data_IF_960036110660
#
_entry.id   IF_960036110660
#
_cell.length_a   1.000
_cell.length_b   1.000
_cell.length_c   1.000
_cell.angle_alpha   90.00
_cell.angle_beta   90.00
_cell.angle_gamma   90.00
#
_symmetry.space_group_name_H-M   'P 1'
#
loop_
_entity.id
_entity.type
_entity.pdbx_description
1 polymer ?
#
# COMPACT_ATOMS: atom_id res chain seq x y z
N UNK A 1 -24.65 -7.90 -4.36
CA UNK A 1 -25.63 -6.46 -4.46
C UNK A 1 -26.60 -6.44 -5.55
N UNK A 2 -26.98 -7.84 -6.34
CA UNK A 2 -27.94 -7.58 -7.36
C UNK A 2 -27.46 -7.16 -8.67
N UNK A 3 -26.67 -6.48 -8.77
CA UNK A 3 -25.91 -6.07 -10.27
C UNK A 3 -24.67 -7.19 -10.59
N UNK A 4 -24.36 -6.74 -12.53
CA UNK A 4 -23.32 -7.32 -12.57
C UNK A 4 -22.34 -7.07 -12.21
N UNK A 5 -20.89 -7.82 -11.92
CA UNK A 5 -19.55 -7.68 -11.62
C UNK A 5 -18.84 -7.69 -12.76
N UNK A 6 -18.25 -6.65 -13.59
CA UNK A 6 -17.62 -6.74 -14.50
C UNK A 6 -15.85 -6.39 -14.37
N UNK A 7 -14.99 -7.15 -14.54
CA UNK A 7 -13.75 -6.78 -14.28
C UNK A 7 -12.72 -6.85 -16.09
N UNK A 8 -12.58 -6.23 -16.69
CA UNK A 8 -11.24 -5.92 -17.52
C UNK A 8 -10.33 -5.84 -16.72
N UNK A 9 -9.02 -6.16 -17.95
CA UNK A 9 -7.35 -5.25 -18.30
C UNK A 9 -7.38 -4.68 -19.01
N UNK A 10 -8.60 -4.49 -20.10
CA UNK A 10 -8.64 -4.05 -21.30
C UNK A 10 -9.04 -2.06 -20.70
N UNK A 11 -7.71 -1.26 -21.86
CA UNK A 11 -8.32 -0.01 -21.42
C UNK A 11 -7.99 0.67 -22.60
N UNK A 12 -8.60 1.76 -22.32
CA UNK A 12 -8.77 3.22 -23.35
C UNK A 12 -8.16 4.13 -23.17
N UNK A 13 -7.29 4.88 -23.78
CA UNK A 13 -7.10 6.45 -23.91
C UNK A 13 -8.18 7.64 -23.84
N UNK A 14 -7.85 8.29 -22.62
CA UNK A 14 -9.32 9.20 -22.91
C UNK A 14 -8.63 10.72 -22.37
N UNK A 15 -7.23 11.01 -22.98
CA UNK A 15 -6.08 12.17 -23.09
C UNK A 15 -5.05 12.09 -22.17
N UNK A 16 -4.37 13.20 -22.26
CA UNK A 16 -2.91 12.89 -21.62
C UNK A 16 -2.94 14.77 -20.87
N UNK A 17 -2.34 14.04 -20.05
CA UNK A 17 -1.82 15.03 -19.26
C UNK A 17 -0.65 16.60 -19.57
N UNK A 18 -0.73 17.55 -18.89
CA UNK A 18 0.14 18.53 -19.17
C UNK A 18 1.51 18.66 -19.88
N UNK A 19 1.99 17.68 -19.57
CA UNK A 19 3.74 17.11 -20.33
C UNK A 19 3.65 15.92 -21.24
N UNK A 20 2.13 15.92 -21.42
CA UNK A 20 2.41 14.58 -22.75
C UNK A 20 1.84 12.97 -22.28
N UNK A 21 1.81 12.73 -20.93
CA UNK A 21 1.28 11.82 -20.46
C UNK A 21 0.30 10.99 -20.87
N UNK A 22 0.05 9.43 -21.74
CA UNK A 22 -1.73 9.12 -21.73
C UNK A 22 -1.96 8.55 -20.81
N UNK A 23 -3.51 9.11 -20.61
CA UNK A 23 -4.06 8.82 -19.14
C UNK A 23 -4.90 7.58 -19.31
N UNK A 24 -5.37 6.47 -19.44
CA UNK A 24 -6.34 5.63 -19.45
C UNK A 24 -7.39 5.25 -18.85
N UNK A 25 -8.88 4.53 -19.23
CA UNK A 25 -9.48 4.52 -18.36
C UNK A 25 -9.82 3.21 -18.61
N UNK A 26 -10.53 2.50 -17.15
CA UNK A 26 -10.98 0.75 -17.65
C UNK A 26 -12.28 1.49 -18.95
N UNK A 27 -12.15 -0.22 -20.01
CA UNK A 27 -12.69 0.27 -20.74
C UNK A 27 -14.16 -0.29 -20.51
N UNK A 28 -15.52 -0.89 -19.26
CA UNK A 28 -16.13 -0.93 -19.24
C UNK A 28 -16.92 0.55 -18.15
N UNK A 29 -15.70 1.47 -17.50
CA UNK A 29 -15.88 2.23 -17.15
C UNK A 29 -16.50 3.57 -17.90
N UNK A 30 -15.66 3.88 -19.37
CA UNK A 30 -16.09 4.35 -20.34
C UNK A 30 -16.84 4.44 -21.22
N UNK A 31 -17.30 2.82 -20.95
CA UNK A 31 -18.84 2.88 -21.72
C UNK A 31 -19.93 2.89 -20.72
N UNK A 32 -19.72 3.71 -19.56
CA UNK A 32 -20.84 3.81 -18.88
C UNK A 32 -21.22 5.08 -18.49
N UNK A 33 -22.98 5.25 -18.45
CA UNK A 33 -23.25 6.50 -18.26
C UNK A 33 -22.97 7.25 -17.02
N UNK A 34 -22.52 6.83 -16.15
CA UNK A 34 -21.11 7.66 -15.16
C UNK A 34 -20.88 6.26 -14.12
N UNK A 35 -19.89 7.00 -13.60
CA UNK A 35 -19.31 6.68 -12.61
C UNK A 35 -19.26 6.74 -11.42
N UNK A 36 -19.70 6.41 -9.70
CA UNK A 36 -19.55 6.52 -9.04
C UNK A 36 -18.19 6.13 -8.56
N UNK A 37 -17.28 6.85 -8.06
CA UNK A 37 -16.22 6.48 -7.10
C UNK A 37 -16.20 5.81 -5.84
N UNK A 38 -16.02 4.58 -5.18
CA UNK A 38 -16.11 4.10 -3.70
C UNK A 38 -14.64 3.77 -3.58
N UNK A 39 -13.92 4.11 -2.42
CA UNK A 39 -12.70 3.45 -2.39
C UNK A 39 -12.12 4.14 -0.88
N UNK A 40 -11.37 3.34 -0.36
CA UNK A 40 -11.00 3.78 1.11
C UNK A 40 -9.77 4.59 1.59
N UNK A 41 -9.60 5.72 2.19
CA UNK A 41 -8.94 6.74 2.24
C UNK A 41 -7.65 5.77 3.11
N UNK A 42 -6.15 6.08 2.67
CA UNK A 42 -5.02 5.40 3.91
C UNK A 42 -3.70 6.10 3.17
N UNK A 43 -2.72 6.10 4.71
CA UNK A 43 -1.81 6.28 3.76
C UNK A 43 -0.81 5.60 3.18
N UNK A 44 -0.31 5.96 2.17
CA UNK A 44 0.58 5.26 0.99
C UNK A 44 1.74 4.73 1.80
N UNK A 45 1.99 3.05 1.43
CA UNK A 45 3.22 2.79 1.76
C UNK A 45 4.73 3.17 1.22
N UNK A 46 4.33 3.94 0.07
CA UNK A 46 6.09 3.87 -0.82
C UNK A 46 6.21 5.66 -0.98
N UNK A 47 5.25 6.42 -0.67
CA UNK A 47 5.38 8.19 -0.74
C UNK A 47 4.63 8.81 0.33
N UNK A 48 5.25 10.05 0.15
CA UNK A 48 4.07 11.06 0.75
C UNK A 48 3.76 12.16 0.10
N UNK A 49 2.34 12.98 0.13
CA UNK A 49 2.36 14.05 -0.77
C UNK A 49 0.39 14.01 -0.25
N UNK A 50 0.22 15.19 -1.29
CA UNK A 50 -1.34 15.77 -0.92
C UNK A 50 -2.35 14.76 -1.35
N UNK A 51 -2.02 14.13 -2.49
CA UNK A 51 -2.61 12.84 -2.73
C UNK A 51 -1.92 11.11 -2.40
N UNK A 52 -2.23 10.62 -1.63
CA UNK A 52 -1.68 9.40 -1.66
C UNK A 52 -2.86 7.80 -2.08
N UNK A 53 -3.31 7.15 -0.79
CA UNK A 53 -4.18 6.41 -1.34
C UNK A 53 -5.71 6.80 -1.40
N UNK A 54 -6.22 7.11 -1.99
CA UNK A 54 -7.57 7.46 -1.85
C UNK A 54 -8.88 7.64 -3.09
N UNK A 55 -9.32 8.46 -3.34
CA UNK A 55 -10.50 8.44 -4.75
C UNK A 55 -9.56 9.07 -5.95
N UNK A 56 -8.43 9.69 -5.83
CA UNK A 56 -7.67 10.39 -6.91
C UNK A 56 -6.94 9.06 -7.39
N UNK A 57 -6.18 8.45 -6.96
CA UNK A 57 -5.76 6.78 -6.66
C UNK A 57 -6.36 6.04 -7.38
N UNK A 58 -7.66 5.59 -6.91
CA UNK A 58 -8.67 4.59 -7.82
C UNK A 58 -9.20 5.16 -8.93
N UNK A 59 -9.15 6.22 -8.98
CA UNK A 59 -9.73 6.99 -10.63
C UNK A 59 -8.21 6.55 -11.12
N UNK A 60 -6.86 6.90 -10.68
CA UNK A 60 -5.75 6.95 -11.67
C UNK A 60 -5.66 5.31 -11.95
N UNK A 61 -5.11 4.77 -11.02
CA UNK A 61 -4.11 3.70 -10.80
C UNK A 61 -5.63 1.85 -10.77
N UNK A 62 -6.67 2.27 -9.86
CA UNK A 62 -7.38 1.30 -10.02
C UNK A 62 -8.55 1.34 -11.76
N UNK A 63 -8.81 2.18 -12.14
CA UNK A 63 -9.24 2.62 -13.34
C UNK A 63 -8.77 2.55 -14.60
N UNK A 64 -7.31 2.91 -14.26
CA UNK A 64 -6.27 2.90 -15.10
C UNK A 64 -5.97 1.18 -15.46
N UNK A 65 -6.32 0.81 -14.89
CA UNK A 65 -5.47 -1.08 -14.23
C UNK A 65 -3.50 -1.20 -14.81
N UNK A 66 -3.73 -1.81 -15.35
CA UNK A 66 -2.10 -2.34 -15.09
C UNK A 66 -1.53 -0.82 -16.05
N UNK A 67 -1.94 -1.04 -17.67
CA UNK A 67 -1.23 0.03 -18.76
C UNK A 67 -1.14 1.70 -17.83
N UNK A 68 -2.48 1.88 -17.50
CA UNK A 68 -2.47 2.98 -16.31
C UNK A 68 -1.65 3.46 -14.96
N UNK A 69 -1.21 2.01 -14.30
CA UNK A 69 -0.33 2.34 -13.37
C UNK A 69 1.42 2.15 -14.00
N UNK A 70 1.38 1.51 -14.64
CA UNK A 70 2.37 1.97 -15.81
C UNK A 70 3.31 3.17 -15.99
N UNK A 71 1.98 4.15 -17.11
CA UNK A 71 2.01 5.14 -17.35
C UNK A 71 2.13 6.21 -15.99
N UNK A 72 1.52 6.11 -14.85
CA UNK A 72 1.97 6.97 -14.07
C UNK A 72 3.22 6.66 -12.98
N UNK A 73 3.34 5.42 -12.73
CA UNK A 73 4.81 5.12 -11.82
C UNK A 73 5.90 5.45 -12.96
N UNK A 74 5.73 6.04 -14.25
CA UNK A 74 7.02 6.17 -15.09
C UNK A 74 8.37 6.75 -14.77
N UNK A 75 7.58 8.16 -13.54
CA UNK A 75 8.35 8.77 -13.34
C UNK A 75 9.46 8.20 -12.13
N UNK A 76 8.84 7.80 -11.54
CA UNK A 76 8.81 6.67 -10.29
C UNK A 76 8.15 7.46 -9.06
N UNK A 77 8.22 6.77 -7.65
CA UNK A 77 7.36 7.10 -6.50
C UNK A 77 8.12 8.90 -6.53
N UNK A 78 8.87 9.36 -6.52
CA UNK A 78 9.67 10.42 -6.08
C UNK A 78 8.52 11.83 -6.74
N UNK A 79 7.79 11.06 -7.74
CA UNK A 79 6.89 12.34 -8.63
C UNK A 79 5.71 11.95 -7.96
N UNK A 80 5.07 10.56 -7.43
CA UNK A 80 3.64 10.04 -7.55
C UNK A 80 2.54 10.94 -7.15
N UNK A 81 3.19 11.95 -6.22
CA UNK A 81 1.89 12.71 -6.03
C UNK A 81 1.65 13.76 -6.83
N UNK A 82 2.75 14.21 -7.57
CA UNK A 82 2.41 15.68 -8.57
C UNK A 82 1.54 14.73 -9.65
N UNK A 83 2.09 13.46 -10.16
CA UNK A 83 1.40 12.69 -11.09
C UNK A 83 -0.16 12.22 -11.11
N UNK A 84 -0.03 11.85 -9.71
CA UNK A 84 -1.42 11.02 -9.13
C UNK A 84 -2.85 12.55 -9.31
N UNK A 85 -2.52 13.75 -9.21
CA UNK A 85 -2.96 14.76 -9.41
C UNK A 85 -2.73 15.24 -10.40
N UNK A 86 -2.48 15.29 -11.46
CA UNK A 86 -2.28 15.74 -13.22
C UNK A 86 -3.01 14.59 -14.02
N UNK A 87 -2.74 13.59 -13.52
CA UNK A 87 -3.57 12.33 -14.50
C UNK A 87 -5.30 12.33 -13.79
N UNK A 88 -5.28 12.42 -12.50
CA UNK A 88 -6.54 12.69 -11.85
C UNK A 88 -7.49 14.06 -12.51
N UNK A 89 -6.78 14.88 -12.36
CA UNK A 89 -7.58 15.99 -13.19
C UNK A 89 -8.17 16.10 -14.49
N UNK A 90 -7.26 14.82 -15.49
CA UNK A 90 -7.54 14.39 -16.49
C UNK A 90 -8.68 13.29 -16.65
N UNK A 91 -8.76 12.62 -16.00
CA UNK A 91 -10.25 12.33 -15.27
C UNK A 91 -11.22 12.42 -15.02
N UNK A 92 -11.00 13.23 -14.37
CA UNK A 92 -12.06 14.04 -13.98
C UNK A 92 -12.98 15.20 -14.94
N UNK A 93 -12.30 15.50 -15.93
CA UNK A 93 -12.86 15.89 -16.94
C UNK A 93 -13.22 15.53 -18.57
N UNK A 94 -12.59 14.52 -18.09
CA UNK A 94 -12.72 13.14 -19.55
C UNK A 94 -13.98 12.23 -19.11
N UNK A 95 -13.65 11.50 -17.96
CA UNK A 95 -14.72 10.53 -17.86
C UNK A 95 -15.92 11.21 -17.04
N UNK A 96 -16.85 9.86 -16.91
CA UNK A 96 -18.42 10.57 -16.70
C UNK A 96 -18.37 10.37 -14.85
N UNK A 97 -17.77 10.69 -14.35
CA UNK A 97 -17.29 10.93 -12.59
C UNK A 97 -18.80 11.94 -12.25
N UNK A 98 -20.04 10.87 -11.60
CA UNK A 98 -20.73 11.24 -10.84
C UNK A 98 -20.68 11.50 -9.57
N UNK A 99 -19.66 11.07 -8.62
CA UNK A 99 -18.99 11.66 -7.97
C UNK A 99 -18.06 10.53 -6.51
N UNK A 100 -17.73 10.27 -5.39
CA UNK A 100 -17.18 9.41 -4.48
C UNK A 100 -17.84 9.72 -3.24
N UNK A 101 -17.38 8.26 -2.83
CA UNK A 101 -17.29 7.89 -1.74
C UNK A 101 -16.19 8.02 -1.12
N UNK A 102 -15.84 8.66 -0.05
CA UNK A 102 -14.43 8.07 0.42
C UNK A 102 -14.98 7.77 2.19
N UNK A 103 -14.38 5.82 2.30
CA UNK A 103 -14.40 5.45 3.39
C UNK A 103 -13.23 5.93 4.35
N UNK A 104 -13.43 6.13 5.33
CA UNK A 104 -12.60 6.43 6.33
C UNK A 104 -12.55 5.18 7.42
N UNK A 105 -11.70 3.97 7.88
CA UNK A 105 -11.31 3.36 8.90
C UNK A 105 -11.05 3.50 10.08
N UNK A 106 -11.11 3.34 11.29
CA UNK A 106 -10.65 3.37 12.44
C UNK A 106 -9.19 2.37 12.39
N UNK A 107 -8.83 2.51 13.58
CA UNK A 107 -7.56 1.47 13.78
C UNK A 107 -8.05 -0.52 13.91
N UNK A 108 -9.43 -0.20 13.80
CA UNK A 108 -9.29 -2.01 14.20
C UNK A 108 -10.33 -2.29 12.84
N UNK A 109 -10.14 -1.57 11.66
CA UNK A 109 -10.25 -2.16 10.15
C UNK A 109 -11.68 -1.68 9.80
N UNK A 110 -12.12 -0.77 10.95
CA UNK A 110 -14.05 -0.81 10.90
C UNK A 110 -14.22 0.93 10.39
N UNK A 111 -15.36 0.20 9.47
CA UNK A 111 -16.07 1.59 9.02
C UNK A 111 -15.90 2.99 9.93
N UNK A 112 -15.13 3.99 10.61
CA UNK A 112 -15.47 5.04 10.65
C UNK A 112 -16.40 5.85 10.41
N UNK A 113 -16.42 6.38 9.01
CA UNK A 113 -17.21 7.41 8.68
C UNK A 113 -17.47 7.41 7.20
N UNK A 114 -18.43 7.95 6.10
CA UNK A 114 -18.49 7.80 4.73
C UNK A 114 -18.52 9.18 4.69
N UNK A 115 -17.77 9.56 3.45
CA UNK A 115 -18.02 10.88 2.93
C UNK A 115 -18.41 10.89 1.42
N UNK A 116 -19.43 11.42 0.95
CA UNK A 116 -19.77 11.58 -0.32
C UNK A 116 -18.72 12.99 -0.68
N UNK A 117 -18.80 12.65 -2.00
CA UNK A 117 -17.79 14.23 -2.57
C UNK A 117 -18.51 14.03 -3.99
N UNK A 118 -19.02 15.35 -4.64
CA UNK A 118 -19.16 16.12 -5.98
C UNK A 118 -18.15 15.84 -6.37
N UNK A 119 -18.08 16.14 -7.93
CA UNK A 119 -16.73 15.61 -8.13
C UNK A 119 -15.71 16.94 -8.30
N UNK A 120 -16.65 18.03 -8.25
CA UNK A 120 -15.49 19.46 -8.39
C UNK A 120 -14.65 19.06 -6.48
N UNK A 121 -15.36 18.86 -5.94
CA UNK A 121 -15.05 18.53 -4.38
C UNK A 121 -13.79 17.96 -4.21
N UNK A 122 -13.50 16.98 -4.96
CA UNK A 122 -12.70 16.01 -4.92
C UNK A 122 -10.79 16.01 -4.27
N UNK A 123 -11.07 16.98 -5.32
CA UNK A 123 -9.14 17.66 -5.73
C UNK A 123 -9.23 18.67 -3.88
N UNK A 124 -10.16 19.15 -3.43
CA UNK A 124 -10.77 20.30 -2.38
C UNK A 124 -10.49 19.54 -1.31
N UNK A 125 -11.32 18.47 -1.07
CA UNK A 125 -11.29 18.06 -0.03
C UNK A 125 -11.02 16.45 0.31
N UNK A 126 -10.00 15.60 -0.68
CA UNK A 126 -9.41 14.88 0.22
C UNK A 126 -8.38 15.09 0.39
N UNK A 127 -7.24 15.92 0.62
CA UNK A 127 -5.92 15.88 1.67
C UNK A 127 -6.56 16.10 2.85
N UNK A 128 -7.61 16.61 2.84
CA UNK A 128 -8.47 16.83 4.60
C UNK A 128 -8.67 15.35 5.12
N UNK A 129 -9.08 14.55 4.14
CA UNK A 129 -9.80 12.94 4.55
C UNK A 129 -8.35 12.45 5.02
N UNK A 130 -7.47 12.80 3.55
CA UNK A 130 -6.60 12.03 4.26
C UNK A 130 -6.06 11.41 5.53
N UNK A 131 -5.86 13.42 5.81
CA UNK A 131 -5.03 13.19 6.87
C UNK A 131 -5.95 12.72 8.16
N UNK A 132 -6.89 12.58 7.57
CA UNK A 132 -8.06 12.00 8.96
C UNK A 132 -7.90 10.77 8.94
N UNK A 133 -7.93 9.72 8.41
CA UNK A 133 -7.61 8.97 7.65
C UNK A 133 -5.92 8.18 8.68
N UNK A 134 -5.17 9.08 8.29
CA UNK A 134 -3.63 9.03 8.89
C UNK A 134 -3.49 8.84 10.44
N UNK A 135 -4.62 10.23 10.93
CA UNK A 135 -5.14 10.18 12.69
C UNK A 135 -5.60 8.73 12.74
N UNK A 136 -6.11 8.06 12.09
CA UNK A 136 -6.81 6.91 12.54
C UNK A 136 -6.25 5.44 12.61
N UNK A 137 -5.47 5.59 11.83
CA UNK A 137 -4.33 4.63 11.57
C UNK A 137 -4.38 3.32 13.04
N UNK A 138 -4.10 2.22 12.59
CA UNK A 138 -3.31 1.72 14.02
C UNK A 138 -1.87 2.03 13.83
N UNK A 139 -1.53 1.98 15.10
CA UNK A 139 0.28 2.72 15.46
C UNK A 139 -0.05 1.92 16.76
N UNK A 140 1.90 1.67 16.79
CA UNK A 140 2.39 0.64 17.95
C UNK A 140 3.34 2.07 18.88
N UNK A 141 2.25 2.22 19.78
CA UNK A 141 2.36 2.98 21.06
C UNK A 141 3.49 3.31 21.73
N UNK A 142 4.56 2.37 21.16
CA UNK A 142 6.04 2.57 21.95
C UNK A 142 6.72 3.21 20.53
N UNK A 143 7.87 4.51 21.12
CA UNK A 143 8.46 4.91 20.17
C UNK A 143 9.61 3.97 19.08
N UNK A 144 10.30 2.95 20.10
CA UNK A 144 11.06 2.36 19.39
C UNK A 144 10.74 0.80 20.28
N UNK A 145 11.82 -0.49 19.41
CA UNK A 145 12.20 -1.33 20.11
C UNK A 145 13.26 -1.97 19.17
N UNK A 146 13.96 -3.01 19.87
CA UNK A 146 15.08 -3.69 19.04
C UNK A 146 14.50 -4.65 18.21
N UNK A 147 13.61 -5.45 18.30
CA UNK A 147 13.11 -6.54 17.42
C UNK A 147 11.40 -6.58 17.72
N UNK A 148 10.75 -6.34 16.14
CA UNK A 148 9.52 -6.17 15.76
C UNK A 148 9.34 -7.33 15.73
N UNK A 149 8.02 -8.76 16.10
CA UNK A 149 7.90 -9.52 15.61
C UNK A 149 6.50 -9.61 14.94
N UNK A 150 6.58 -9.98 13.66
CA UNK A 150 4.94 -9.66 12.60
C UNK A 150 4.92 -10.86 12.82
N UNK A 151 3.35 -11.58 13.43
CA UNK A 151 3.02 -13.05 13.15
C UNK A 151 2.88 -13.71 11.26
N UNK A 152 1.88 -12.49 11.50
CA UNK A 152 1.27 -12.32 9.91
C UNK A 152 1.34 -11.70 8.84
N UNK A 153 2.03 -11.44 7.96
CA UNK A 153 2.06 -10.79 6.49
C UNK A 153 1.35 -11.00 5.50
N UNK A 154 0.41 -10.07 4.64
CA UNK A 154 0.16 -10.31 3.40
C UNK A 154 -0.86 -9.09 3.05
N UNK A 155 -0.89 -9.48 1.29
CA UNK A 155 -1.60 -8.53 0.11
C UNK A 155 -3.19 -7.78 1.17
N UNK A 156 -3.84 -8.60 2.09
CA UNK A 156 -5.10 -8.33 2.63
C UNK A 156 -4.75 -6.78 3.70
N UNK A 157 -3.47 -7.16 4.49
CA UNK A 157 -3.44 -6.07 5.24
C UNK A 157 -3.10 -4.85 4.53
N UNK A 158 -1.77 -4.90 3.98
CA UNK A 158 -1.20 -3.50 3.32
C UNK A 158 -0.70 -4.14 1.72
N UNK A 159 -0.76 -3.01 0.62
CA UNK A 159 0.06 -2.92 -0.63
C UNK A 159 1.30 -4.15 -0.22
N UNK A 160 1.91 -3.71 0.93
CA UNK A 160 3.57 -4.29 0.84
C UNK A 160 3.39 -5.12 1.81
N UNK A 161 2.11 -6.24 2.32
CA UNK A 161 1.87 -7.07 3.16
C UNK A 161 1.58 -6.91 4.61
N UNK A 162 2.72 -5.91 4.81
CA UNK A 162 2.50 -5.06 6.66
C UNK A 162 2.78 -3.74 5.94
N UNK A 163 2.24 -3.05 6.99
CA UNK A 163 1.90 -1.22 6.60
C UNK A 163 3.26 -0.88 6.92
N UNK A 164 4.59 0.01 6.46
CA UNK A 164 5.54 0.71 6.26
C UNK A 164 5.05 1.52 7.81
N UNK A 165 3.81 1.94 7.75
CA UNK A 165 3.25 3.23 8.17
C UNK A 165 3.16 2.37 9.64
N UNK A 166 3.29 1.21 10.09
CA UNK A 166 3.47 1.04 11.60
C UNK A 166 4.12 0.28 11.69
N UNK A 167 5.23 -0.54 10.93
CA UNK A 167 5.86 -0.97 11.00
C UNK A 167 7.59 -0.16 11.55
N UNK A 168 7.66 1.01 10.65
CA UNK A 168 8.59 1.84 10.82
C UNK A 168 9.52 1.72 9.73
N UNK A 169 9.22 0.44 8.79
CA UNK A 169 10.25 0.47 7.92
C UNK A 169 9.72 0.74 6.33
N UNK A 170 10.44 1.83 6.10
CA UNK A 170 10.03 1.95 4.40
C UNK A 170 10.94 1.25 3.43
N UNK A 171 10.43 1.23 2.58
CA UNK A 171 10.76 0.44 1.79
C UNK A 171 11.76 1.17 0.25
N UNK A 172 10.96 2.83 0.37
CA UNK A 172 11.32 3.73 -0.68
C UNK A 172 11.91 4.98 0.60
N UNK A 173 12.61 5.56 -0.33
CA UNK A 173 13.09 7.15 0.38
C UNK A 173 12.39 8.27 0.17
N UNK A 174 11.09 8.05 -0.39
CA UNK A 174 9.88 8.88 -0.18
C UNK A 174 9.61 9.21 1.02
N UNK A 175 9.23 8.34 1.70
CA UNK A 175 8.76 8.50 2.99
C UNK A 175 9.31 7.46 4.01
N UNK A 176 8.57 8.60 5.27
CA UNK A 176 9.50 7.98 6.96
C UNK A 176 8.25 8.29 8.09
N UNK A 177 8.82 7.71 9.29
CA UNK A 177 8.52 7.88 10.36
C UNK A 177 7.24 6.38 10.83
N UNK A 178 7.02 6.60 12.24
CA UNK A 178 6.47 5.24 13.14
C UNK A 178 7.47 4.99 13.81
N UNK A 179 7.56 3.54 14.11
CA UNK A 179 8.04 3.18 15.23
C UNK A 179 9.82 3.04 14.65
N UNK A 180 10.84 2.97 15.45
CA UNK A 180 12.12 3.48 15.64
C UNK A 180 12.31 1.50 15.42
N UNK A 181 12.70 0.27 14.67
CA UNK A 181 12.63 -0.46 14.99
C UNK A 181 14.55 -1.01 13.89
N UNK A 182 15.35 -2.36 15.01
CA UNK A 182 16.38 -2.16 14.28
C UNK A 182 16.17 -3.66 13.68
N UNK A 183 15.28 -4.49 14.16
CA UNK A 183 14.99 -5.97 13.41
C UNK A 183 13.72 -6.05 13.19
N UNK A 184 13.33 -6.87 12.25
CA UNK A 184 11.54 -7.40 11.79
C UNK A 184 12.16 -8.86 11.61
N UNK A 185 10.82 -9.47 12.11
CA UNK A 185 10.96 -11.16 11.92
C UNK A 185 9.43 -11.52 11.67
N UNK A 186 9.25 -11.97 10.39
CA UNK A 186 8.00 -12.35 9.98
C UNK A 186 8.08 -13.71 10.00
N UNK A 187 6.84 -14.42 10.82
CA UNK A 187 6.68 -15.67 11.05
C UNK A 187 5.91 -16.35 9.68
N UNK A 188 5.02 -15.73 9.30
CA UNK A 188 3.85 -16.29 8.45
C UNK A 188 3.24 -15.36 7.15
N UNK A 189 2.87 -16.12 6.47
CA UNK A 189 1.93 -15.78 5.49
C UNK A 189 0.11 -15.81 5.09
N UNK A 190 0.05 -14.88 4.96
CA UNK A 190 -1.71 -14.67 4.91
C UNK A 190 -2.19 -15.51 4.24
N UNK A 191 -3.27 -16.94 3.71
CA UNK A 191 -3.29 -17.30 2.85
C UNK A 191 -4.24 -16.56 1.86
N UNK A 192 -4.88 -15.82 2.45
CA UNK A 192 -5.61 -14.12 1.38
C UNK A 192 -4.55 -13.71 0.75
N UNK A 193 -3.35 -13.71 0.53
CA UNK A 193 -2.41 -13.23 -0.57
C UNK A 193 -2.07 -13.54 -1.38
N UNK A 194 -2.46 -14.62 -1.76
CA UNK A 194 -2.65 -15.77 -3.08
C UNK A 194 -0.77 -16.10 -3.29
N UNK A 195 0.12 -16.28 -2.21
CA UNK A 195 1.01 -16.65 -2.42
C UNK A 195 2.31 -15.01 -2.94
N UNK A 196 1.54 -14.04 -3.12
CA UNK A 196 2.37 -13.00 -3.24
C UNK A 196 2.88 -12.54 -2.07
N UNK A 197 4.08 -12.49 -1.73
CA UNK A 197 4.71 -11.93 -0.67
C UNK A 197 5.50 -10.82 -0.40
N UNK A 198 4.59 -9.62 -2.09
CA UNK A 198 5.41 -8.19 -2.04
C UNK A 198 5.62 -7.10 -1.03
N UNK A 199 7.18 -7.33 -0.85
CA UNK A 199 6.80 -5.66 0.65
C UNK A 199 7.24 -7.38 1.95
N UNK A 200 7.96 -8.68 1.76
CA UNK A 200 8.82 -9.35 2.70
C UNK A 200 9.97 -8.77 2.70
N UNK A 201 10.49 -8.20 2.00
CA UNK A 201 12.16 -7.81 1.82
C UNK A 201 12.30 -6.31 2.50
N UNK A 202 11.40 -5.53 3.43
CA UNK A 202 11.00 -4.98 4.89
C UNK A 202 11.66 -5.57 5.97
N UNK A 203 11.53 -7.22 6.35
CA UNK A 203 11.91 -7.70 7.02
C UNK A 203 13.62 -8.11 7.22
N UNK A 204 13.93 -8.18 8.54
CA UNK A 204 15.46 -9.12 8.42
C UNK A 204 15.28 -10.62 8.26
N UNK A 205 14.13 -11.06 9.01
CA UNK A 205 14.55 -12.55 8.84
C UNK A 205 12.96 -13.39 8.84
N UNK A 206 13.17 -14.30 8.28
CA UNK A 206 12.05 -14.84 8.12
C UNK A 206 12.21 -16.61 8.34
N UNK A 207 10.90 -17.42 8.59
CA UNK A 207 10.72 -18.95 8.34
C UNK A 207 10.33 -19.51 6.58
N UNK A 208 11.52 -20.88 6.86
CA UNK A 208 11.53 -21.63 5.98
C UNK A 208 9.76 -22.04 5.35
N UNK A 209 8.60 -21.95 6.51
CA UNK A 209 7.73 -21.88 6.06
C UNK A 209 6.91 -20.99 4.82
N UNK A 210 7.66 -19.86 5.62
CA UNK A 210 7.19 -18.40 4.60
C UNK A 210 7.89 -18.61 3.09
N UNK A 211 8.89 -18.36 3.11
CA UNK A 211 9.79 -18.91 1.58
C UNK A 211 9.17 -19.98 1.02
N UNK A 212 9.05 -21.08 1.35
CA UNK A 212 8.21 -22.05 0.47
C UNK A 212 6.58 -21.46 -0.09
N UNK A 213 6.25 -20.65 0.55
CA UNK A 213 4.76 -20.35 -0.01
C UNK A 213 4.75 -19.32 -0.79
N UNK A 214 6.41 -18.30 -1.13
CA UNK A 214 6.25 -17.51 -1.64
C UNK A 214 6.17 -17.85 -3.20
N UNK A 215 5.23 -17.28 -4.11
CA UNK A 215 5.19 -16.70 -5.70
C UNK A 215 6.21 -15.60 -5.96
N UNK A 216 7.16 -15.97 -6.10
CA UNK A 216 8.23 -15.13 -7.22
C UNK A 216 8.31 -14.53 -7.99
N UNK A 217 7.37 -14.75 -8.77
CA UNK A 217 6.62 -14.34 -10.43
C UNK A 217 5.84 -13.73 -9.72
N UNK A 218 4.67 -13.29 -9.30
CA UNK A 218 4.06 -12.46 -8.50
C UNK A 218 4.83 -11.25 -7.60
N UNK A 219 5.58 -11.51 -7.36
CA UNK A 219 6.31 -10.60 -6.38
C UNK A 219 7.10 -9.53 -7.36
N UNK A 220 7.82 -10.27 -8.27
CA UNK A 220 8.57 -9.60 -9.50
C UNK A 220 7.93 -9.16 -10.20
N UNK A 221 6.74 -9.22 -10.49
CA UNK A 221 5.40 -8.86 -11.46
C UNK A 221 5.12 -7.26 -10.74
N UNK A 222 4.65 -7.24 -9.63
CA UNK A 222 4.45 -6.40 -8.64
C UNK A 222 5.77 -5.47 -8.92
N UNK A 223 7.14 -6.25 -8.35
CA UNK A 223 8.05 -4.85 -8.54
C UNK A 223 8.70 -4.27 -9.52
N UNK A 224 8.55 -4.76 -10.83
CA UNK A 224 9.02 -4.71 -12.30
C UNK A 224 7.50 -3.13 -12.23
N UNK A 225 6.13 -3.47 -11.95
CA UNK A 225 5.05 -2.56 -12.30
C UNK A 225 5.12 -1.50 -11.85
N UNK A 226 5.51 -1.55 -10.33
CA UNK A 226 5.43 -0.19 -9.44
C UNK A 226 7.49 0.65 -9.26
N UNK A 227 8.47 -0.32 -10.05
CA UNK A 227 9.68 0.16 -10.51
C UNK A 227 10.80 0.11 -9.00
N UNK A 228 9.65 -0.53 -8.28
CA UNK A 228 10.45 -0.87 -6.17
C UNK A 228 10.87 -2.36 -6.58
N UNK A 229 12.14 -3.01 -6.42
CA UNK A 229 12.41 -4.14 -5.97
C UNK A 229 12.73 -4.16 -4.79
N UNK A 230 13.15 -3.39 -3.66
CA UNK A 230 13.46 -3.43 -2.41
C UNK A 230 12.47 -4.43 -1.96
N UNK A 231 10.98 -4.41 -1.89
CA UNK A 231 9.68 -5.11 -1.48
C UNK A 231 10.48 -6.33 -1.61
N UNK A 232 10.95 -7.21 -2.88
CA UNK A 232 10.61 -8.89 -3.20
C UNK A 232 11.82 -9.00 -2.87
N UNK A 233 12.95 -8.44 -2.40
CA UNK A 233 14.12 -9.35 -1.33
C UNK A 233 13.84 -10.20 -0.97
N UNK A 234 14.51 -11.18 -0.37
CA UNK A 234 14.20 -12.42 0.90
C UNK A 234 15.29 -12.13 1.83
N UNK A 235 14.69 -12.14 3.17
CA UNK A 235 15.24 -11.99 3.80
C UNK A 235 16.14 -13.36 4.37
N UNK A 236 16.58 -13.15 5.30
CA UNK A 236 17.62 -14.29 6.50
C UNK A 236 16.35 -15.50 6.80
N UNK A 237 16.80 -16.68 5.82
CA UNK A 237 15.54 -17.43 5.68
C UNK A 237 16.22 -18.67 7.47
N UNK A 238 14.97 -19.25 8.05
CA UNK A 238 15.55 -20.00 9.25
C UNK A 238 14.56 -21.13 9.32
N UNK A 239 14.62 -22.20 9.74
CA UNK A 239 14.15 -23.51 9.90
C UNK A 239 12.68 -23.14 10.50
N UNK A 240 13.15 -22.53 11.90
CA UNK A 240 11.95 -22.51 12.91
C UNK A 240 11.86 -20.69 12.84
N UNK A 241 10.35 -20.64 13.50
CA UNK A 241 9.95 -19.23 14.48
C UNK A 241 11.40 -19.01 15.30
N UNK A 242 11.65 -19.43 16.40
CA UNK A 242 12.45 -19.60 17.55
C UNK A 242 13.89 -19.06 16.90
N UNK A 243 14.35 -19.67 15.46
CA UNK A 243 15.94 -19.49 15.15
C UNK A 243 16.06 -17.78 14.26
N UNK A 244 14.51 -17.62 13.57
CA UNK A 244 14.26 -16.33 13.41
C UNK A 244 14.33 -15.37 13.74
N UNK A 245 13.76 -15.28 15.35
CA UNK A 245 13.92 -14.28 16.44
C UNK A 245 14.87 -14.39 17.06
N UNK A 246 15.54 -15.27 17.58
CA UNK A 246 16.76 -15.78 17.86
C UNK A 246 18.33 -14.71 17.46
N UNK A 247 17.98 -15.13 15.56
CA UNK A 247 18.84 -14.60 14.92
C UNK A 247 18.80 -12.94 14.79
N UNK A 248 17.55 -12.59 14.98
CA UNK A 248 17.26 -11.24 15.13
C UNK A 248 17.32 -10.54 16.13
N UNK A 249 17.75 -11.09 17.18
CA UNK A 249 18.31 -10.12 18.31
C UNK A 249 19.92 -10.18 18.79
N UNK A 250 20.04 -11.45 17.96
CA UNK A 250 21.60 -11.66 17.93
C UNK A 250 22.12 -10.70 16.90
N UNK A 251 21.41 -9.73 15.66
CA UNK A 251 21.79 -8.36 14.84
C UNK A 251 21.46 -7.23 15.43
N UNK A 252 20.82 -7.17 16.81
CA UNK A 252 20.95 -5.79 16.93
C UNK A 252 21.60 -5.24 17.72
N UNK A 253 22.12 -4.17 17.87
CA UNK A 253 22.88 -3.51 18.59
C UNK A 253 22.84 -2.80 20.30
N UNK A 254 23.49 -2.27 20.95
CA UNK A 254 23.66 -1.77 21.92
C UNK A 254 22.30 -2.62 23.23
N UNK A 255 22.28 -3.51 23.20
CA UNK A 255 21.05 -4.77 23.72
C UNK A 255 21.93 -4.77 25.06
N UNK A 256 21.07 -3.84 26.55
CA UNK A 256 21.32 -3.52 27.57
C UNK A 256 21.24 -4.99 28.32
N UNK A 257 21.78 -4.97 29.50
CA UNK A 257 21.85 -6.41 30.30
C UNK A 257 20.47 -6.26 30.77
N UNK A 258 19.38 -5.86 30.23
CA UNK A 258 17.83 -6.51 30.96
C UNK A 258 17.17 -7.01 29.38
N UNK A 259 17.89 -7.58 28.54
CA UNK A 259 17.56 -8.26 27.30
C UNK A 259 17.26 -6.84 26.14
N UNK A 260 16.57 -7.81 24.84
CA UNK A 260 16.17 -6.85 23.66
C UNK A 260 14.84 -6.52 24.22
N UNK A 261 14.54 -5.28 23.91
CA UNK A 261 13.25 -4.50 23.77
C UNK A 261 12.29 -5.43 22.69
N UNK A 262 11.55 -5.97 22.72
CA UNK A 262 10.68 -6.59 21.68
C UNK A 262 9.30 -6.69 21.84
N UNK A 263 8.72 -6.02 20.64
CA UNK A 263 7.34 -6.27 20.46
C UNK A 263 7.05 -7.46 19.55
N UNK A 264 5.68 -8.00 19.54
CA UNK A 264 4.84 -8.76 19.40
C UNK A 264 3.53 -8.52 18.48
N UNK A 265 3.58 -8.30 17.33
CA UNK A 265 1.88 -8.24 16.86
C UNK A 265 1.59 -9.16 15.93
N UNK A 266 0.00 -9.15 15.99
CA UNK A 266 -0.16 -10.07 15.01
C UNK A 266 -0.59 -9.93 13.91
N UNK A 267 -0.67 -8.86 13.05
CA UNK A 267 0.01 -8.28 11.48
C UNK A 267 -0.30 -6.98 12.06
N UNK A 268 -0.71 -5.96 10.38
CA UNK A 268 -0.10 -4.50 10.50
C UNK A 268 -1.79 -3.65 10.56
N UNK A 269 -2.76 -4.41 10.85
CA UNK A 269 -4.27 -4.14 11.22
C UNK A 269 -4.62 -3.72 12.40
#
# INVERSE_FOLDING_TARGET
CGCPILSSMETVPIGSTPDGQTVFLDRYAAEADGILVVNRMKAHTGFRGRYESGILKMMVIGLGKQTGAEACHRRGFGHMAEDLEAFGRVVLQKAPILGAIAILENAFDETAQLVGLEPEEILEREPGLLEQAKAQMPQILLPECDVLIVDEIGKNYSGTGMDPNVTGRHVTPYCSGGLRVQRIVVLRMSGKSHCNGYGIGAADCTTQAVYRTLDLRAMYINGLTCGEMGPCRIPCVWETEKLAIQAAVRMCEGIGRQGPRMIRIPNTL
#
